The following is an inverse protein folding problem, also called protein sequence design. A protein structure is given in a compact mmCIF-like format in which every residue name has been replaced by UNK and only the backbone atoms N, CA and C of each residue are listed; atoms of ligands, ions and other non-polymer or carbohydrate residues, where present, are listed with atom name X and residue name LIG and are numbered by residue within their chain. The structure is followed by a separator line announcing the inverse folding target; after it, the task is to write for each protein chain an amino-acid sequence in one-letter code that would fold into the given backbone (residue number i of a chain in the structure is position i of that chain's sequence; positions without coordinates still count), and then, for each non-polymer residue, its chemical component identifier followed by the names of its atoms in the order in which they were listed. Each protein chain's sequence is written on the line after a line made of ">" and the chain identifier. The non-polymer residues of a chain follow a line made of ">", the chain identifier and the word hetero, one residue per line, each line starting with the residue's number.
data_IF_220132557711
#
_entry.id   IF_220132557711
#
_cell.length_a   1.000
_cell.length_b   1.000
_cell.length_c   1.000
_cell.angle_alpha   90.00
_cell.angle_beta   90.00
_cell.angle_gamma   90.00
#
_symmetry.space_group_name_H-M   'P 1'
#
loop_
_entity.id
_entity.type
_entity.pdbx_description
1 polymer ?
#
# COMPACT_ATOMS: atom_id res chain seq x y z
N UNK A 1 -1.08 12.16 -11.70
CA UNK A 1 -1.67 11.52 -13.06
C UNK A 1 -1.94 12.86 -14.15
N UNK A 2 -1.16 13.25 -15.55
CA UNK A 2 -2.11 13.65 -16.62
C UNK A 2 -2.42 12.26 -16.98
N UNK A 3 -3.47 12.10 -17.50
CA UNK A 3 -4.16 11.54 -18.04
C UNK A 3 -4.16 12.46 -19.55
N UNK A 4 -4.19 12.00 -20.59
CA UNK A 4 -4.32 12.96 -21.93
C UNK A 4 -5.55 12.95 -22.06
N UNK A 5 -6.63 14.08 -22.52
CA UNK A 5 -7.28 14.44 -22.58
C UNK A 5 -8.46 13.86 -23.53
N UNK A 6 -7.64 13.06 -24.54
CA UNK A 6 -8.13 12.06 -25.16
C UNK A 6 -8.24 10.63 -24.87
N UNK A 7 -7.77 10.13 -23.82
CA UNK A 7 -6.95 8.70 -23.55
C UNK A 7 -6.59 7.90 -24.74
N UNK A 8 -5.85 8.50 -25.83
CA UNK A 8 -4.94 7.85 -26.82
C UNK A 8 -3.79 7.01 -26.42
N UNK A 9 -3.22 7.20 -25.15
CA UNK A 9 -1.81 6.69 -24.76
C UNK A 9 -2.12 5.00 -23.71
N UNK A 10 -3.42 4.59 -23.62
CA UNK A 10 -3.89 3.59 -23.60
C UNK A 10 -2.65 2.10 -23.63
N UNK A 11 -1.96 2.33 -24.60
CA UNK A 11 -1.14 1.18 -25.23
C UNK A 11 0.26 1.55 -24.09
N UNK A 12 0.56 2.72 -24.15
CA UNK A 12 2.14 2.94 -23.67
C UNK A 12 1.77 2.47 -22.12
N UNK A 13 0.76 2.29 -21.63
CA UNK A 13 0.87 1.71 -19.99
C UNK A 13 0.19 0.14 -19.89
N UNK A 14 -0.20 -0.35 -21.48
CA UNK A 14 -0.90 -2.07 -21.04
C UNK A 14 0.37 -2.87 -20.60
N UNK A 15 1.87 -2.16 -20.72
CA UNK A 15 2.35 -3.45 -19.90
C UNK A 15 2.69 -3.35 -18.60
N UNK A 16 2.55 -2.39 -18.09
CA UNK A 16 2.30 -1.39 -16.71
C UNK A 16 0.83 -2.26 -16.03
N UNK A 17 -0.21 -2.41 -16.99
CA UNK A 17 -1.29 -2.53 -16.41
C UNK A 17 -1.57 -4.56 -16.17
N UNK A 18 -0.44 -5.08 -17.67
CA UNK A 18 -0.69 -6.72 -17.02
C UNK A 18 0.44 -6.66 -16.11
N UNK A 19 1.63 -5.86 -15.92
CA UNK A 19 2.55 -6.33 -14.82
C UNK A 19 1.67 -6.16 -13.54
N UNK A 20 0.89 -4.99 -13.16
CA UNK A 20 0.36 -4.81 -11.97
C UNK A 20 -0.89 -6.16 -11.82
N UNK A 21 -1.75 -6.46 -12.46
CA UNK A 21 -2.46 -7.55 -12.58
C UNK A 21 -2.18 -8.88 -12.53
N UNK A 22 -0.94 -8.85 -12.67
CA UNK A 22 -0.33 -10.51 -12.34
C UNK A 22 0.62 -11.05 -10.96
N UNK A 23 1.07 -9.08 -10.15
CA UNK A 23 1.63 -8.94 -9.22
C UNK A 23 0.48 -8.76 -8.51
N UNK A 24 -0.87 -9.10 -8.19
CA UNK A 24 -1.65 -8.95 -7.51
C UNK A 24 -2.25 -10.30 -7.14
N UNK A 25 -2.60 -10.26 -5.92
CA UNK A 25 -3.29 -11.61 -5.30
C UNK A 25 -4.62 -11.85 -5.49
N UNK A 26 -4.63 -13.00 -6.64
CA UNK A 26 -5.69 -13.35 -7.19
C UNK A 26 -7.54 -13.81 -5.99
N UNK A 27 -8.29 -13.68 -5.70
CA UNK A 27 -9.49 -13.50 -5.38
C UNK A 27 -9.80 -15.13 -4.83
N UNK A 28 -8.94 -16.35 -6.00
CA UNK A 28 -9.26 -17.94 -5.73
C UNK A 28 -8.07 -18.30 -4.96
N UNK A 29 -6.71 -17.89 -5.70
CA UNK A 29 -5.85 -18.74 -5.27
C UNK A 29 -4.86 -18.04 -4.34
N UNK A 30 -5.27 -17.03 -3.89
CA UNK A 30 -4.84 -16.02 -2.98
C UNK A 30 -2.77 -15.97 -2.53
N UNK A 31 -2.66 -16.40 -3.98
CA UNK A 31 -1.29 -15.97 -4.55
C UNK A 31 -1.36 -14.96 -5.53
N UNK A 32 0.05 -14.45 -5.93
CA UNK A 32 0.56 -13.91 -6.85
C UNK A 32 0.24 -14.85 -8.44
N UNK A 33 -0.37 -14.34 -9.32
CA UNK A 33 -0.55 -15.13 -10.54
C UNK A 33 1.49 -15.33 -10.90
N UNK A 34 1.98 -14.33 -11.03
CA UNK A 34 3.91 -14.93 -11.15
C UNK A 34 4.13 -15.52 -10.28
N UNK A 35 4.37 -15.88 -8.98
CA UNK A 35 4.21 -16.50 -7.99
C UNK A 35 3.91 -17.82 -8.33
N UNK A 36 2.76 -18.43 -9.10
CA UNK A 36 1.88 -19.14 -9.70
C UNK A 36 2.73 -20.09 -10.59
N UNK A 37 2.86 -18.93 -11.48
CA UNK A 37 3.56 -19.74 -12.75
C UNK A 37 5.39 -19.62 -12.73
N UNK A 38 5.80 -18.62 -12.20
CA UNK A 38 7.41 -18.32 -12.22
C UNK A 38 7.93 -18.79 -10.84
N UNK A 39 7.22 -19.03 -9.63
CA UNK A 39 7.65 -19.67 -8.21
C UNK A 39 8.31 -18.56 -7.81
N UNK A 40 8.87 -17.33 -7.97
CA UNK A 40 9.24 -15.98 -7.52
C UNK A 40 8.44 -14.78 -7.48
N UNK A 41 8.63 -13.93 -6.55
CA UNK A 41 8.09 -12.61 -6.67
C UNK A 41 8.46 -11.80 -7.81
N UNK A 42 7.89 -10.96 -8.32
CA UNK A 42 8.27 -9.97 -9.34
C UNK A 42 9.20 -8.90 -8.61
N UNK A 43 10.41 -8.99 -8.33
CA UNK A 43 11.33 -7.92 -8.13
C UNK A 43 11.73 -6.69 -9.03
N UNK A 44 11.00 -5.61 -9.59
CA UNK A 44 11.57 -4.88 -10.24
C UNK A 44 12.69 -3.98 -9.66
N UNK A 45 13.38 -4.74 -9.91
CA UNK A 45 14.71 -4.87 -9.56
C UNK A 45 15.59 -4.33 -10.60
N UNK A 46 15.43 -2.85 -11.05
CA UNK A 46 16.45 -2.14 -12.09
C UNK A 46 18.40 -2.77 -12.26
N UNK A 47 18.33 -3.81 -11.34
CA UNK A 47 19.86 -4.11 -11.06
C UNK A 47 21.09 -4.65 -12.68
N UNK A 48 20.08 -4.70 -13.74
CA UNK A 48 20.49 -5.31 -15.41
C UNK A 48 19.72 -4.76 -16.29
N UNK A 49 18.91 -3.32 -16.27
CA UNK A 49 18.97 -2.45 -17.18
C UNK A 49 19.42 -1.14 -17.89
N UNK A 50 20.14 -1.35 -18.87
CA UNK A 50 20.72 -0.52 -19.19
C UNK A 50 19.66 0.80 -19.49
N UNK A 51 20.24 2.02 -18.57
CA UNK A 51 19.65 3.15 -18.75
C UNK A 51 19.05 3.88 -20.57
N UNK A 52 19.99 3.07 -21.19
CA UNK A 52 19.75 3.80 -22.94
C UNK A 52 19.06 3.16 -23.67
N UNK A 53 18.50 1.61 -23.13
CA UNK A 53 17.68 0.95 -23.69
C UNK A 53 16.07 1.51 -23.68
N UNK A 54 14.88 1.08 -24.64
CA UNK A 54 13.82 1.50 -24.36
C UNK A 54 12.77 0.95 -22.86
N UNK A 55 13.04 -0.42 -22.36
CA UNK A 55 13.13 -0.98 -21.48
C UNK A 55 13.92 -0.02 -20.37
N UNK A 56 15.14 1.00 -20.50
CA UNK A 56 15.86 1.51 -19.74
C UNK A 56 14.87 2.81 -19.25
N UNK A 57 14.47 3.45 -20.18
CA UNK A 57 13.55 4.69 -20.19
C UNK A 57 12.02 4.28 -19.50
N UNK A 58 11.57 3.05 -20.09
CA UNK A 58 10.41 2.42 -19.31
C UNK A 58 10.47 2.45 -18.25
N UNK A 59 11.77 1.95 -17.57
CA UNK A 59 11.76 1.22 -16.16
C UNK A 59 11.76 2.70 -14.96
N UNK A 60 12.82 4.07 -15.51
CA UNK A 60 13.22 5.16 -15.00
C UNK A 60 11.61 5.74 -14.87
N UNK A 61 10.72 5.95 -15.91
CA UNK A 61 9.05 6.78 -16.00
C UNK A 61 8.48 5.46 -15.02
N UNK A 62 8.96 4.38 -14.91
CA UNK A 62 7.42 3.50 -13.87
C UNK A 62 7.74 3.99 -12.57
N UNK A 63 9.29 4.07 -12.09
CA UNK A 63 9.96 4.69 -10.55
C UNK A 63 9.53 6.06 -10.31
N UNK A 64 9.40 6.88 -11.20
CA UNK A 64 9.15 8.25 -11.16
C UNK A 64 7.62 8.31 -10.91
N UNK A 65 6.81 7.27 -11.34
CA UNK A 65 5.13 7.23 -10.92
C UNK A 65 5.09 6.30 -9.82
N UNK A 66 5.48 5.45 -9.32
CA UNK A 66 5.74 4.81 -8.01
C UNK A 66 6.24 5.81 -7.24
N UNK A 67 6.77 6.81 -7.14
CA UNK A 67 7.42 7.78 -5.99
C UNK A 67 6.24 8.80 -5.70
N UNK A 68 5.52 9.19 -7.14
CA UNK A 68 4.50 10.16 -7.12
C UNK A 68 3.31 9.30 -6.41
N UNK A 69 2.76 8.45 -6.58
CA UNK A 69 1.76 7.32 -6.53
C UNK A 69 1.88 7.08 -4.87
N UNK A 70 3.44 7.18 -4.17
CA UNK A 70 3.75 7.02 -2.42
C UNK A 70 3.77 7.57 -2.08
N UNK A 71 4.33 8.96 -2.65
CA UNK A 71 3.83 10.32 -1.81
C UNK A 71 2.80 11.13 -1.55
N UNK A 72 1.72 10.90 -2.76
CA UNK A 72 0.28 10.98 -2.84
C UNK A 72 -0.68 10.22 -1.67
N UNK A 73 -0.11 8.81 -1.70
CA UNK A 73 -0.59 7.85 -0.70
C UNK A 73 -0.32 8.58 0.43
N UNK A 74 0.79 8.54 1.25
CA UNK A 74 0.93 8.99 2.59
C UNK A 74 0.71 10.26 2.59
N UNK A 75 0.11 11.29 2.10
CA UNK A 75 0.02 12.76 1.94
C UNK A 75 -1.73 12.44 2.51
N UNK A 76 -2.76 11.55 1.51
CA UNK A 76 -3.93 10.55 2.74
C UNK A 76 -3.61 10.59 3.73
N UNK A 77 -2.53 9.70 3.56
CA UNK A 77 -2.96 8.94 5.27
C UNK A 77 -2.47 9.84 6.62
N UNK A 78 -1.53 11.06 5.91
CA UNK A 78 -1.48 12.10 6.76
C UNK A 78 -2.35 12.87 6.95
N UNK A 79 -3.57 13.16 5.46
CA UNK A 79 -4.66 14.18 6.37
C UNK A 79 -5.75 13.37 6.59
N UNK A 80 -5.50 11.93 6.80
CA UNK A 80 -6.64 11.27 7.52
C UNK A 80 -6.44 11.16 9.23
N UNK A 81 -5.34 10.80 9.90
CA UNK A 81 -4.88 10.75 10.82
C UNK A 81 -5.12 12.49 11.78
N UNK A 82 -4.54 13.84 10.55
CA UNK A 82 -4.94 15.06 11.42
C UNK A 82 -6.43 15.15 11.65
N UNK A 83 -7.37 14.41 10.65
CA UNK A 83 -9.01 14.83 10.92
C UNK A 83 -9.02 13.65 12.22
N UNK A 84 -8.77 12.64 11.94
CA UNK A 84 -9.09 12.16 13.52
C UNK A 84 -8.64 12.63 14.66
N UNK A 85 -7.31 12.91 14.47
CA UNK A 85 -6.36 13.40 15.49
C UNK A 85 -7.67 15.11 15.91
N UNK A 86 -7.93 15.64 15.12
CA UNK A 86 -8.71 17.07 15.51
C UNK A 86 -10.44 16.32 16.22
N UNK A 87 -10.59 15.33 15.52
CA UNK A 87 -12.13 14.58 16.10
C UNK A 87 -12.31 13.37 17.63
N UNK A 88 -10.31 13.46 18.24
CA UNK A 88 -10.23 12.99 19.90
C UNK A 88 -9.78 14.21 20.65
N UNK A 89 -10.79 13.80 21.61
CA UNK A 89 -10.47 14.79 22.64
C UNK A 89 -9.07 14.52 23.44
N UNK A 90 -8.23 15.71 23.61
CA UNK A 90 -6.84 15.31 24.70
C UNK A 90 -7.03 14.67 25.52
N UNK A 91 -5.95 13.57 25.80
CA UNK A 91 -6.16 12.07 26.87
C UNK A 91 -6.30 12.86 28.03
N UNK A 92 -6.82 12.84 28.90
CA UNK A 92 -7.12 12.77 30.69
C UNK A 92 -5.39 12.58 30.86
N UNK A 93 -4.99 13.04 31.82
CA UNK A 93 -4.20 13.07 32.82
C UNK A 93 -3.97 12.03 33.50
N UNK A 94 -3.54 10.75 33.38
CA UNK A 94 -3.92 9.50 34.25
C UNK A 94 -2.23 9.01 35.25
N UNK A 95 -2.76 9.29 36.62
CA UNK A 95 -1.88 8.79 37.06
C UNK A 95 -1.64 6.96 37.66
N UNK A 96 -0.39 6.64 38.07
CA UNK A 96 -0.32 5.60 38.49
C UNK A 96 -1.14 4.75 39.13
N UNK A 97 -2.18 3.89 39.29
CA UNK A 97 -3.63 3.30 39.70
C UNK A 97 -5.06 3.72 39.46
N UNK A 98 -4.72 4.21 38.21
CA UNK A 98 -6.28 4.70 37.38
C UNK A 98 -6.74 3.82 37.05
N UNK A 99 -8.19 3.44 37.16
CA UNK A 99 -8.77 2.46 36.19
C UNK A 99 -9.42 3.13 35.38
N UNK A 100 -9.27 2.43 33.70
CA UNK A 100 -9.70 3.32 32.57
C UNK A 100 -10.95 1.96 32.31
N UNK A 101 -11.68 2.49 31.65
CA UNK A 101 -12.51 1.89 30.71
C UNK A 101 -12.17 1.74 29.13
N UNK A 102 -11.59 0.07 29.08
CA UNK A 102 -11.13 0.27 28.05
C UNK A 102 -12.63 -0.99 26.49
N UNK A 103 -13.41 -0.27 25.91
CA UNK A 103 -13.59 -0.96 24.93
C UNK A 103 -13.06 -1.83 24.16
N UNK A 104 -13.39 -3.44 23.91
CA UNK A 104 -13.27 -4.47 23.54
C UNK A 104 -13.68 -4.44 21.56
N UNK A 105 -14.44 -3.52 21.66
CA UNK A 105 -15.08 -4.18 19.89
C UNK A 105 -14.29 -3.92 19.04
N UNK A 106 -12.91 -3.15 19.32
CA UNK A 106 -12.42 -2.62 18.00
C UNK A 106 -10.42 -3.75 18.18
N UNK A 107 -10.51 -4.18 19.12
CA UNK A 107 -9.41 -5.11 19.87
C UNK A 107 -9.23 -6.53 19.43
N UNK A 108 -8.69 -6.88 18.31
CA UNK A 108 -8.50 -8.06 18.01
C UNK A 108 -7.18 -9.04 19.16
N UNK A 109 -8.31 -10.19 19.54
CA UNK A 109 -7.34 -11.22 20.78
C UNK A 109 -6.99 -11.58 19.96
N UNK A 110 -5.70 -12.44 19.77
CA UNK A 110 -5.20 -13.78 19.76
C UNK A 110 -5.24 -15.02 20.74
N UNK A 111 -6.46 -14.50 21.77
CA UNK A 111 -6.67 -15.36 23.08
C UNK A 111 -7.97 -15.86 22.80
N UNK A 112 -8.22 -16.93 22.93
CA UNK A 112 -9.71 -17.73 23.33
C UNK A 112 -10.51 -16.83 23.95
N UNK A 113 -9.86 -16.09 25.54
CA UNK A 113 -10.75 -15.07 26.26
C UNK A 113 -10.92 -13.48 26.19
N UNK A 114 -11.80 -13.17 26.07
CA UNK A 114 -12.00 -11.57 26.35
C UNK A 114 -11.49 -10.60 27.32
N UNK A 115 -11.07 -11.36 28.51
CA UNK A 115 -10.70 -11.06 29.45
C UNK A 115 -8.66 -10.43 29.30
N UNK A 116 -8.35 -9.30 29.85
CA UNK A 116 -7.05 -8.71 29.89
C UNK A 116 -6.23 -9.37 30.69
N UNK A 117 -4.74 -9.89 30.71
CA UNK A 117 -4.20 -9.81 31.26
C UNK A 117 -4.06 -9.28 33.07
N UNK A 118 -4.00 -9.24 34.12
CA UNK A 118 -3.77 -8.22 35.21
C UNK A 118 -1.97 -7.79 35.50
#
# INVERSE_FOLDING_TARGET
>A
MNFSYHQDDWNTWLPLAEFAYNSSAHSSTKQLLFFTVYGRDPQFDSVHITKDTPAGKLSTKIQSVQHDVKRELQAAINWFKRYEDKSRASPPDFNPGDMVWLSSKNIKSTRCTKKLPE
#
